data_IF_495057069517
#
_entry.id   IF_495057069517
#
_cell.length_a   1.000
_cell.length_b   1.000
_cell.length_c   1.000
_cell.angle_alpha   90.00
_cell.angle_beta   90.00
_cell.angle_gamma   90.00
#
_symmetry.space_group_name_H-M   'P 1'
#
loop_
_entity.id
_entity.type
_entity.pdbx_description
1 polymer ?
#
# COMPACT_ATOMS: atom_id res chain seq x y z
N UNK A 1 28.81 25.07 -1.05
CA UNK A 1 28.77 24.00 -1.34
C UNK A 1 27.36 23.41 -1.96
N UNK A 2 27.21 23.19 -3.21
CA UNK A 2 25.52 22.75 -3.51
C UNK A 2 25.57 21.51 -3.18
N UNK A 3 24.21 20.86 -2.87
CA UNK A 3 24.21 19.04 -2.67
C UNK A 3 24.33 18.94 -3.79
N UNK A 4 25.35 17.88 -3.78
CA UNK A 4 25.40 17.04 -5.14
C UNK A 4 24.33 16.52 -5.36
N UNK A 5 23.03 16.44 -6.11
CA UNK A 5 21.65 15.87 -6.01
C UNK A 5 22.52 14.72 -7.00
N UNK A 6 22.41 13.19 -5.94
CA UNK A 6 22.43 12.04 -6.51
C UNK A 6 21.53 11.44 -7.65
N UNK A 7 22.31 11.35 -8.79
CA UNK A 7 21.36 11.24 -10.09
C UNK A 7 20.78 10.13 -9.70
N UNK A 8 19.11 10.94 -10.12
CA UNK A 8 18.09 9.72 -9.84
C UNK A 8 18.11 8.76 -10.81
N UNK A 9 18.21 7.32 -10.19
CA UNK A 9 18.55 5.90 -11.35
C UNK A 9 17.20 5.99 -11.64
N UNK A 10 16.65 7.00 -12.77
CA UNK A 10 15.29 6.80 -13.50
C UNK A 10 15.10 5.24 -14.37
N UNK A 11 15.72 4.24 -14.61
CA UNK A 11 15.74 3.20 -14.84
C UNK A 11 14.71 2.69 -14.13
N UNK A 12 14.98 2.67 -12.50
CA UNK A 12 14.36 1.90 -11.32
C UNK A 12 12.95 2.37 -10.90
N UNK A 13 13.24 3.59 -11.25
CA UNK A 13 11.46 4.39 -11.19
C UNK A 13 10.73 3.80 -12.51
N UNK A 14 10.72 3.65 -13.45
CA UNK A 14 10.57 3.36 -14.97
C UNK A 14 9.82 1.88 -14.16
N UNK A 15 11.04 0.65 -13.79
CA UNK A 15 10.74 -0.74 -13.32
C UNK A 15 9.56 -0.58 -12.28
N UNK A 16 9.21 0.26 -11.29
CA UNK A 16 8.60 0.63 -10.23
C UNK A 16 7.37 0.51 -10.86
N UNK A 17 7.09 1.71 -11.88
CA UNK A 17 5.59 1.57 -12.78
C UNK A 17 5.65 0.80 -13.06
N UNK A 18 5.85 -0.23 -13.79
CA UNK A 18 5.89 -1.33 -14.72
C UNK A 18 5.68 -2.27 -13.54
N UNK A 19 5.57 -2.67 -12.47
CA UNK A 19 5.33 -3.40 -11.84
C UNK A 19 4.24 -2.83 -10.64
N UNK A 20 3.70 -1.63 -10.53
CA UNK A 20 2.88 -0.98 -10.28
C UNK A 20 1.46 -0.89 -11.16
N UNK A 21 1.76 -1.48 -12.66
CA UNK A 21 0.99 -1.82 -13.74
C UNK A 21 0.17 -2.88 -13.42
N UNK A 22 1.37 -3.72 -13.30
CA UNK A 22 1.33 -5.56 -13.23
C UNK A 22 -0.14 -5.70 -12.11
N UNK A 23 0.35 -4.94 -11.51
CA UNK A 23 -1.02 -4.57 -10.09
C UNK A 23 -1.77 -4.19 -10.31
N UNK A 24 -2.05 -3.33 -10.71
CA UNK A 24 -3.45 -2.62 -11.20
C UNK A 24 -4.34 -3.24 -12.22
N UNK A 25 -3.29 -3.82 -13.48
CA UNK A 25 -4.16 -4.71 -14.18
C UNK A 25 -4.53 -5.74 -13.04
N UNK A 26 -3.93 -6.84 -12.72
CA UNK A 26 -4.44 -7.85 -11.91
C UNK A 26 -6.20 -7.46 -10.73
N UNK A 27 -5.87 -6.16 -10.58
CA UNK A 27 -6.70 -6.39 -9.88
C UNK A 27 -8.07 -5.85 -10.35
N UNK A 28 -7.85 -5.71 -11.32
CA UNK A 28 -8.73 -4.62 -12.61
C UNK A 28 -9.60 -5.90 -13.34
N UNK A 29 -8.89 -6.89 -13.66
CA UNK A 29 -9.12 -8.10 -14.55
C UNK A 29 -9.33 -9.08 -14.56
N UNK A 30 -8.24 -9.41 -12.65
CA UNK A 30 -8.62 -11.19 -12.62
C UNK A 30 -9.06 -11.12 -10.85
N UNK A 31 -8.63 -10.61 -10.16
CA UNK A 31 -8.81 -10.62 -8.99
C UNK A 31 -10.23 -10.89 -8.82
N UNK A 32 -11.00 -10.31 -9.18
CA UNK A 32 -12.35 -9.97 -8.58
C UNK A 32 -13.69 -10.66 -9.81
N UNK A 33 -13.16 -12.03 -10.43
CA UNK A 33 -14.00 -11.60 -11.72
C UNK A 33 -15.63 -11.69 -11.81
N UNK A 34 -16.15 -12.31 -10.00
CA UNK A 34 -17.46 -12.58 -10.10
C UNK A 34 -18.05 -10.68 -9.87
N UNK A 35 -17.36 -9.93 -9.96
CA UNK A 35 -17.34 -8.43 -9.71
C UNK A 35 -17.41 -7.61 -10.68
N UNK A 36 -16.76 -8.38 -11.77
CA UNK A 36 -16.69 -7.61 -13.45
C UNK A 36 -17.64 -8.01 -14.72
N UNK A 37 -18.03 -7.43 -15.34
CA UNK A 37 -18.45 -7.78 -16.61
C UNK A 37 -17.80 -8.57 -17.22
N UNK A 38 -16.85 -8.80 -17.08
CA UNK A 38 -16.17 -9.70 -18.43
C UNK A 38 -15.71 -11.45 -17.92
N UNK A 39 -16.63 -11.85 -16.41
CA UNK A 39 -15.94 -12.75 -15.96
C UNK A 39 -14.79 -13.11 -15.59
N UNK A 40 -14.60 -14.42 -15.83
CA UNK A 40 -13.11 -15.48 -15.86
C UNK A 40 -12.41 -15.13 -17.05
N UNK A 41 -13.15 -14.59 -17.85
CA UNK A 41 -12.12 -13.84 -19.36
C UNK A 41 -10.46 -13.75 -19.42
N UNK A 42 -9.84 -13.05 -18.70
CA UNK A 42 -8.45 -12.82 -18.22
C UNK A 42 -8.02 -13.70 -17.91
N UNK A 43 -8.62 -14.61 -16.55
CA UNK A 43 -7.68 -15.63 -15.50
C UNK A 43 -6.95 -16.26 -16.79
N UNK A 44 -6.36 -16.80 -17.69
CA UNK A 44 -5.85 -17.69 -18.30
C UNK A 44 -4.33 -16.39 -18.79
N UNK A 45 -4.64 -15.03 -19.27
CA UNK A 45 -3.70 -14.73 -19.92
C UNK A 45 -2.83 -14.12 -18.42
N UNK A 46 -1.14 -14.44 -18.40
CA UNK A 46 -0.10 -14.28 -17.55
C UNK A 46 -0.18 -13.43 -17.41
N UNK A 47 -0.46 -11.76 -17.37
CA UNK A 47 0.24 -10.69 -17.11
C UNK A 47 -0.99 -10.35 -16.12
N UNK A 48 -1.93 -10.83 -16.68
CA UNK A 48 -3.36 -10.55 -15.48
C UNK A 48 -3.69 -11.11 -14.72
N UNK A 49 -3.26 -12.69 -14.63
CA UNK A 49 -3.47 -13.19 -13.78
C UNK A 49 -2.36 -13.70 -12.69
N UNK A 50 -0.91 -13.63 -12.76
CA UNK A 50 0.09 -13.29 -12.42
C UNK A 50 0.78 -11.71 -12.16
N UNK A 51 -0.51 -10.96 -12.80
CA UNK A 51 0.21 -9.63 -11.99
C UNK A 51 0.38 -9.04 -10.64
N UNK A 52 0.10 -10.32 -9.58
CA UNK A 52 0.29 -10.15 -8.25
C UNK A 52 1.86 -10.02 -7.91
N UNK A 53 2.50 -10.78 -8.63
CA UNK A 53 3.83 -10.69 -8.55
C UNK A 53 4.75 -9.40 -9.03
N UNK A 54 4.03 -8.42 -9.32
CA UNK A 54 4.62 -6.74 -9.07
C UNK A 54 4.43 -6.43 -7.63
N UNK A 55 4.27 -7.06 -6.81
CA UNK A 55 3.76 -6.35 -5.70
C UNK A 55 5.48 -6.80 -5.15
N UNK A 56 6.09 -8.19 -5.28
CA UNK A 56 6.95 -8.77 -4.98
C UNK A 56 8.32 -7.89 -5.52
N UNK A 57 7.84 -7.52 -6.78
CA UNK A 57 8.84 -7.27 -7.49
C UNK A 57 9.24 -5.55 -7.00
N UNK A 58 8.08 -4.67 -6.95
CA UNK A 58 8.39 -3.03 -6.53
C UNK A 58 8.77 -3.47 -5.34
N UNK A 59 8.75 -4.00 -4.04
CA UNK A 59 9.33 -4.33 -3.18
C UNK A 59 10.78 -4.56 -2.94
N UNK A 60 10.72 -5.38 -3.91
CA UNK A 60 12.78 -5.60 -3.78
C UNK A 60 13.52 -3.96 -5.03
N UNK A 61 12.81 -3.71 -6.05
CA UNK A 61 13.01 -2.48 -6.52
C UNK A 61 13.49 -1.34 -5.12
N UNK A 62 12.21 -1.44 -4.45
CA UNK A 62 11.79 -0.17 -3.01
C UNK A 62 13.43 -0.46 -2.44
N UNK A 63 13.33 -1.62 -2.04
CA UNK A 63 14.22 -2.31 -0.67
C UNK A 63 15.78 -1.72 -1.27
N UNK A 64 15.83 -2.08 -2.83
CA UNK A 64 17.30 -1.86 -3.12
C UNK A 64 17.41 -0.24 -3.07
N UNK A 65 16.79 0.53 -3.74
CA UNK A 65 17.07 2.10 -3.94
C UNK A 65 17.18 2.92 -2.44
N UNK A 66 16.19 1.95 -1.32
CA UNK A 66 16.14 2.53 0.01
C UNK A 66 17.50 2.33 0.54
N UNK A 67 18.19 1.38 0.45
CA UNK A 67 19.62 0.61 0.95
C UNK A 67 20.33 1.94 0.34
N UNK A 68 20.42 1.52 -0.94
CA UNK A 68 21.10 2.93 -1.71
C UNK A 68 21.08 4.37 -1.00
N UNK A 69 19.65 4.55 -0.83
CA UNK A 69 19.97 6.19 -0.06
C UNK A 69 20.49 5.97 1.62
N UNK A 70 20.31 4.63 2.29
CA UNK A 70 20.83 4.82 3.66
C UNK A 70 22.43 4.71 3.61
N UNK A 71 22.87 4.23 2.60
CA UNK A 71 24.22 4.55 2.17
C UNK A 71 24.84 5.72 2.30
N UNK A 72 24.07 6.21 1.52
CA UNK A 72 24.24 7.71 1.24
C UNK A 72 23.93 8.81 2.40
N UNK A 73 23.23 8.58 3.40
CA UNK A 73 22.83 9.19 4.58
C UNK A 73 24.48 9.25 5.78
N UNK A 74 24.25 10.11 6.00
CA UNK A 74 25.66 10.31 7.28
C UNK A 74 24.43 10.60 8.64
N UNK A 75 23.17 10.63 8.79
CA UNK A 75 22.27 10.20 10.03
C UNK A 75 21.02 9.41 9.50
N UNK A 76 21.59 8.43 10.04
CA UNK A 76 20.37 7.06 10.32
C UNK A 76 18.78 8.06 10.88
N UNK A 77 19.45 8.88 12.00
CA UNK A 77 17.96 9.07 12.25
C UNK A 77 16.85 10.35 11.48
N UNK A 78 17.71 11.11 10.75
CA UNK A 78 17.15 11.84 10.18
C UNK A 78 16.60 11.54 9.24
N UNK A 79 17.44 10.30 8.19
CA UNK A 79 16.70 9.55 7.03
C UNK A 79 15.58 8.72 7.57
N UNK A 80 15.54 8.18 8.85
CA UNK A 80 14.28 7.56 9.05
C UNK A 80 12.88 8.52 9.37
N UNK A 81 13.06 9.95 9.32
CA UNK A 81 12.58 10.97 10.07
C UNK A 81 11.83 11.65 8.62
N UNK A 82 12.76 12.11 7.66
CA UNK A 82 12.15 12.27 6.46
C UNK A 82 11.77 11.51 5.63
N UNK A 83 11.69 9.83 5.94
CA UNK A 83 10.60 8.80 5.26
C UNK A 83 9.34 8.56 5.69
N UNK A 84 9.56 8.78 7.18
CA UNK A 84 8.41 9.29 8.29
C UNK A 84 7.61 10.35 7.64
N UNK A 85 8.10 11.73 7.63
CA UNK A 85 7.07 12.74 7.48
C UNK A 85 7.06 12.10 5.63
N UNK A 86 7.22 11.70 5.07
CA UNK A 86 6.76 11.90 3.43
C UNK A 86 5.27 11.07 3.52
N UNK A 87 5.50 9.87 4.66
CA UNK A 87 4.21 9.03 4.64
C UNK A 87 3.01 9.62 5.22
N UNK A 88 3.28 9.54 6.18
CA UNK A 88 2.60 9.97 7.65
C UNK A 88 1.59 10.94 7.28
N UNK A 89 1.80 12.18 6.80
CA UNK A 89 1.16 13.11 6.56
C UNK A 89 -0.11 12.79 5.52
N UNK A 90 0.20 12.13 4.79
CA UNK A 90 -0.95 11.13 3.48
C UNK A 90 -1.55 9.79 4.01
N UNK A 91 -1.27 9.72 5.01
CA UNK A 91 -1.79 8.05 5.89
C UNK A 91 -3.00 8.65 6.33
N UNK A 92 -2.38 9.85 7.64
CA UNK A 92 -3.28 10.31 8.59
C UNK A 92 -4.84 11.41 8.05
N UNK A 93 -4.05 11.90 6.70
CA UNK A 93 -6.10 12.53 6.05
C UNK A 93 -6.48 10.93 5.74
N UNK A 94 -6.07 10.52 4.73
CA UNK A 94 -6.60 9.43 4.03
C UNK A 94 -7.19 8.23 5.19
N UNK A 95 -6.75 8.13 6.53
CA UNK A 95 -7.62 7.42 7.09
C UNK A 95 -8.36 8.34 7.82
N UNK A 96 -8.46 9.20 8.19
CA UNK A 96 -9.92 10.30 8.78
C UNK A 96 -11.08 10.34 7.41
N UNK A 97 -10.37 10.73 5.96
CA UNK A 97 -11.33 10.42 5.20
C UNK A 97 -11.38 9.28 4.86
N UNK A 98 -11.59 8.46 4.77
CA UNK A 98 -11.81 7.07 4.91
C UNK A 98 -13.02 6.57 6.25
N UNK A 99 -12.54 6.79 7.05
CA UNK A 99 -13.43 6.67 8.28
C UNK A 99 -14.45 7.81 8.17
N UNK A 100 -14.40 8.88 7.98
CA UNK A 100 -15.40 10.43 7.57
C UNK A 100 -16.64 9.49 6.35
N UNK A 101 -15.88 9.09 5.30
CA UNK A 101 -16.21 8.58 4.26
C UNK A 101 -17.46 7.19 4.31
N UNK A 102 -17.13 6.65 5.31
CA UNK A 102 -17.77 5.54 5.65
C UNK A 102 -19.27 5.37 6.27
N UNK A 103 -19.75 7.16 6.86
CA UNK A 103 -20.78 7.09 7.21
C UNK A 103 -21.73 7.80 5.54
N UNK A 104 -20.91 7.86 4.69
CA UNK A 104 -21.44 8.62 3.60
C UNK A 104 -22.11 7.44 2.99
N UNK A 105 -21.63 6.27 2.89
CA UNK A 105 -22.01 4.90 2.15
C UNK A 105 -22.60 3.58 3.04
N UNK A 106 -24.32 3.77 3.29
CA UNK A 106 -24.56 2.64 4.07
C UNK A 106 -24.27 1.16 3.60
N UNK A 107 -23.98 0.34 2.88
CA UNK A 107 -23.36 -0.87 2.17
C UNK A 107 -22.16 -0.54 2.70
N UNK A 108 -21.75 -0.60 3.52
CA UNK A 108 -20.43 -1.33 4.11
C UNK A 108 -20.46 -2.49 4.46
N UNK A 109 -19.74 -3.83 4.00
CA UNK A 109 -19.77 -5.32 4.19
C UNK A 109 -19.14 -5.44 5.51
N UNK A 110 -18.48 -4.44 6.47
CA UNK A 110 -17.87 -4.50 7.16
C UNK A 110 -18.60 -3.67 8.64
N UNK A 111 -19.93 -3.11 8.64
CA UNK A 111 -20.43 -2.76 9.38
C UNK A 111 -19.99 -0.95 9.60
N UNK A 112 -20.17 -0.56 10.72
CA UNK A 112 -19.99 0.97 10.88
C UNK A 112 -18.95 1.23 11.67
N UNK A 113 -17.72 1.38 11.16
CA UNK A 113 -16.28 1.59 12.31
C UNK A 113 -16.37 2.37 13.47
N UNK A 114 -15.57 2.05 14.08
CA UNK A 114 -15.25 2.60 15.68
C UNK A 114 -13.78 2.99 15.55
N UNK A 115 -13.61 3.89 16.24
CA UNK A 115 -12.18 4.65 15.94
C UNK A 115 -10.98 4.13 16.20
N UNK A 116 -10.95 2.51 16.68
CA UNK A 116 -10.18 1.90 16.74
C UNK A 116 -9.73 1.64 15.66
N UNK A 117 -10.28 1.15 14.78
CA UNK A 117 -10.62 1.17 12.84
C UNK A 117 -9.30 1.93 12.00
N UNK A 118 -9.15 2.86 13.18
CA UNK A 118 -7.69 3.76 12.17
C UNK A 118 -6.71 3.69 12.56
N UNK A 119 -6.53 2.51 14.19
CA UNK A 119 -5.00 2.51 14.45
C UNK A 119 -3.93 1.62 13.00
N UNK A 120 -4.59 0.78 12.48
CA UNK A 120 -3.37 -0.16 11.54
C UNK A 120 -3.49 0.89 10.18
N UNK A 121 -3.98 2.00 10.24
CA UNK A 121 -3.61 3.15 9.19
C UNK A 121 -2.72 4.06 9.73
N UNK A 122 -2.72 4.39 11.10
CA UNK A 122 -2.10 5.67 11.82
C UNK A 122 -0.75 5.05 12.30
N UNK A 123 -0.46 3.82 12.45
CA UNK A 123 0.46 3.03 12.75
C UNK A 123 1.23 2.27 12.08
N UNK A 124 0.81 1.64 10.61
CA UNK A 124 1.16 1.14 9.43
C UNK A 124 1.21 -0.31 9.94
N UNK A 125 0.73 -0.40 11.00
CA UNK A 125 0.87 -2.08 11.33
C UNK A 125 -0.33 -2.73 10.94
N UNK A 126 -0.15 -4.33 10.64
CA UNK A 126 -1.20 -5.34 10.02
C UNK A 126 -2.21 -5.29 10.95
N UNK A 127 -3.95 -5.17 10.70
CA UNK A 127 -4.70 -5.32 11.67
C UNK A 127 -4.56 -6.36 12.53
N UNK A 128 -3.52 -7.59 12.16
CA UNK A 128 -3.88 -8.87 12.91
C UNK A 128 -2.78 -8.38 14.28
N UNK A 129 -1.89 -7.72 14.33
CA UNK A 129 -1.14 -7.21 15.55
C UNK A 129 -1.79 -6.68 16.62
N UNK A 130 -3.03 -5.73 16.20
CA UNK A 130 -3.70 -5.02 16.65
C UNK A 130 -4.93 -5.81 17.26
N UNK A 131 -5.40 -7.04 16.46
CA UNK A 131 -6.57 -8.04 16.95
C UNK A 131 -5.40 -8.83 17.85
N UNK A 132 -4.26 -9.06 17.89
CA UNK A 132 -4.26 -10.13 18.97
C UNK A 132 -4.04 -9.15 20.36
N UNK A 133 -2.84 -7.74 20.16
CA UNK A 133 -3.02 -7.14 21.26
C UNK A 133 -4.39 -7.05 22.11
N UNK A 134 -5.63 -6.48 21.39
CA UNK A 134 -6.76 -5.90 22.12
C UNK A 134 -7.89 -7.54 22.20
N UNK A 135 -7.43 -8.58 21.77
CA UNK A 135 -8.29 -9.43 22.11
C UNK A 135 -9.69 -9.54 21.57
N UNK A 136 -9.81 -8.64 20.48
CA UNK A 136 -11.12 -8.76 19.82
C UNK A 136 -11.09 -8.37 18.54
N UNK A 137 -12.45 -8.45 17.68
CA UNK A 137 -12.51 -8.36 16.36
C UNK A 137 -11.33 -7.65 15.55
N UNK A 138 -10.72 -7.93 14.00
CA UNK A 138 -9.84 -7.38 13.51
C UNK A 138 -10.33 -5.57 13.41
N UNK A 139 -9.59 -4.66 13.84
CA UNK A 139 -9.78 -3.61 14.08
C UNK A 139 -9.58 -2.70 12.17
N UNK A 140 -10.53 -3.08 11.27
CA UNK A 140 -10.41 -3.15 10.34
C UNK A 140 -10.89 -1.78 9.01
N UNK A 141 -10.34 -0.76 9.07
CA UNK A 141 -11.23 0.21 8.30
C UNK A 141 -11.54 0.10 6.99
N UNK A 142 -10.66 -0.80 6.06
CA UNK A 142 -10.42 -0.93 4.64
C UNK A 142 -10.31 -2.69 4.19
N UNK A 143 -11.03 -3.02 3.62
CA UNK A 143 -10.21 -4.27 3.47
C UNK A 143 -8.94 -3.98 2.25
N UNK A 144 -9.44 -3.18 1.40
CA UNK A 144 -8.62 -3.15 0.11
C UNK A 144 -7.07 -2.45 0.67
N UNK A 145 -6.68 -2.16 1.79
CA UNK A 145 -5.40 -2.18 2.37
C UNK A 145 -4.88 -3.00 2.64
N UNK A 146 -5.08 -3.90 2.59
CA UNK A 146 -4.90 -5.57 3.59
C UNK A 146 -5.04 -6.53 2.69
N UNK A 147 -5.51 -6.69 1.57
CA UNK A 147 -5.75 -7.70 0.65
C UNK A 147 -4.05 -7.85 -0.20
N UNK A 148 -3.68 -9.12 -0.35
CA UNK A 148 -2.41 -9.12 -1.07
C UNK A 148 -3.47 -10.25 -2.46
#
# INVERSE_FOLDING_TARGET
>A
MLPSERPRVLYLDGLRGVAILLVVFFHSYSRWPRLHPFGDRFMTAPILSDGWIGVQLFFMISGFVIALSLRGSQDFRGFIFRRWLRLFPAMLILSFVNYGGSFLFPHRPLGLPSLRDLLPGLTFLEPEFWALLIGKPRPILELSFWTL
#
